data_IF_056105572356
#
_entry.id   IF_056105572356
#
_cell.length_a   1.000
_cell.length_b   1.000
_cell.length_c   1.000
_cell.angle_alpha   90.00
_cell.angle_beta   90.00
_cell.angle_gamma   90.00
#
_symmetry.space_group_name_H-M   'P 1'
#
loop_
_entity.id
_entity.type
_entity.pdbx_description
1 polymer ?
#
# COMPACT_ATOMS: atom_id res chain seq x y z
N UNK A 1 61.01 65.54 -12.83
CA UNK A 1 62.38 64.34 -12.23
C UNK A 1 61.95 62.98 -13.31
N UNK A 2 62.44 63.35 -14.18
CA UNK A 2 63.26 62.92 -15.45
C UNK A 2 63.93 61.19 -15.06
N UNK A 3 63.46 60.63 -16.23
CA UNK A 3 64.25 60.00 -17.38
C UNK A 3 65.32 59.13 -17.19
N UNK A 4 66.10 57.89 -17.36
CA UNK A 4 66.11 57.80 -18.43
C UNK A 4 66.11 56.04 -18.62
N UNK A 5 65.49 55.59 -20.61
CA UNK A 5 65.74 55.45 -21.69
C UNK A 5 66.84 53.91 -21.23
N UNK A 6 66.08 52.95 -22.16
CA UNK A 6 66.72 52.17 -22.97
C UNK A 6 67.74 50.55 -22.85
N UNK A 7 67.61 49.95 -23.85
CA UNK A 7 68.09 48.71 -24.64
C UNK A 7 68.31 47.12 -23.72
N UNK A 8 68.00 46.03 -24.90
CA UNK A 8 68.41 44.80 -24.61
C UNK A 8 69.73 44.19 -25.34
N UNK A 9 70.94 43.51 -24.65
CA UNK A 9 70.92 41.80 -25.07
C UNK A 9 71.11 40.89 -23.52
N UNK A 10 71.41 39.74 -23.61
CA UNK A 10 70.91 38.92 -24.85
C UNK A 10 72.27 37.59 -24.90
N UNK A 11 71.61 36.53 -25.19
CA UNK A 11 72.91 35.09 -25.05
C UNK A 11 74.12 34.90 -23.69
N UNK A 12 74.19 33.85 -23.70
CA UNK A 12 74.25 32.69 -23.62
C UNK A 12 74.84 31.44 -23.16
N UNK A 13 74.40 29.98 -22.77
CA UNK A 13 75.06 28.94 -22.46
C UNK A 13 76.42 29.17 -20.98
N UNK A 14 76.22 28.23 -20.32
CA UNK A 14 77.03 26.99 -20.73
C UNK A 14 76.32 25.62 -18.95
N UNK A 15 75.99 24.47 -20.17
CA UNK A 15 76.35 23.16 -19.05
C UNK A 15 76.79 22.62 -17.59
N UNK A 16 75.19 22.07 -17.10
CA UNK A 16 75.06 20.51 -16.58
C UNK A 16 76.58 20.16 -16.19
N UNK A 17 76.41 18.93 -15.32
CA UNK A 17 75.32 18.63 -14.62
C UNK A 17 75.37 17.30 -13.25
N UNK A 18 73.77 17.43 -12.43
CA UNK A 18 73.96 16.20 -11.65
C UNK A 18 72.32 15.54 -11.89
N UNK A 19 72.38 14.40 -11.98
CA UNK A 19 71.62 13.41 -11.96
C UNK A 19 69.73 14.23 -11.16
N UNK A 20 68.69 13.95 -11.15
CA UNK A 20 67.35 13.97 -10.86
C UNK A 20 66.69 12.70 -9.89
N UNK A 21 66.93 12.72 -8.66
CA UNK A 21 65.66 12.23 -7.62
C UNK A 21 64.12 11.67 -8.21
N UNK A 22 63.79 10.78 -8.58
CA UNK A 22 62.29 10.41 -8.88
C UNK A 22 61.08 10.26 -7.52
N UNK A 23 60.21 11.18 -7.44
CA UNK A 23 58.96 10.77 -6.48
C UNK A 23 58.03 11.57 -6.85
N UNK A 24 56.71 11.00 -7.55
CA UNK A 24 55.41 12.05 -7.50
C UNK A 24 54.41 10.92 -7.75
N UNK A 25 53.87 10.53 -6.11
CA UNK A 25 52.22 10.54 -5.97
C UNK A 25 51.92 11.87 -5.70
N UNK A 26 50.76 12.80 -6.10
CA UNK A 26 49.85 11.84 -5.65
C UNK A 26 48.63 12.81 -5.92
N UNK A 27 47.97 12.60 -7.54
CA UNK A 27 46.42 12.75 -7.85
C UNK A 27 45.73 11.97 -7.99
N UNK A 28 46.51 10.56 -8.27
CA UNK A 28 45.46 9.05 -8.12
C UNK A 28 44.38 8.91 -6.89
N UNK A 29 45.49 9.32 -5.69
CA UNK A 29 44.10 9.48 -4.23
C UNK A 29 43.13 9.70 -4.23
N UNK A 30 43.20 11.34 -4.97
CA UNK A 30 41.96 11.91 -4.66
C UNK A 30 41.19 11.49 -5.84
N UNK A 31 41.06 10.84 -6.60
CA UNK A 31 39.78 10.37 -7.37
C UNK A 31 39.07 9.29 -6.86
N UNK A 32 40.06 8.30 -6.08
CA UNK A 32 40.02 6.64 -5.09
C UNK A 32 38.78 7.43 -4.37
N UNK A 33 39.12 8.35 -3.29
CA UNK A 33 38.65 8.89 -2.60
C UNK A 33 37.17 9.30 -2.61
N UNK A 34 37.24 10.31 -4.22
CA UNK A 34 36.04 10.60 -4.31
C UNK A 34 34.68 9.80 -4.96
N UNK A 35 35.78 8.37 -5.65
CA UNK A 35 35.03 7.67 -6.10
C UNK A 35 33.78 6.62 -4.50
N UNK A 36 34.91 6.40 -3.71
CA UNK A 36 34.48 5.60 -2.73
C UNK A 36 33.66 6.44 -1.71
N UNK A 37 33.09 8.20 -1.86
CA UNK A 37 32.57 8.99 -1.24
C UNK A 37 31.02 8.93 -2.18
N UNK A 38 31.07 8.79 -3.47
CA UNK A 38 29.96 8.82 -4.58
C UNK A 38 29.68 7.12 -4.18
N UNK A 39 29.93 5.78 -4.17
CA UNK A 39 29.64 4.68 -3.49
C UNK A 39 28.94 4.74 -2.15
N UNK A 40 29.14 5.54 -1.50
CA UNK A 40 28.80 5.57 0.10
C UNK A 40 27.56 6.36 -0.17
N UNK A 41 27.79 7.47 -0.50
CA UNK A 41 26.43 8.75 -1.01
C UNK A 41 25.04 8.31 -2.17
N UNK A 42 25.90 7.17 -3.03
CA UNK A 42 25.44 6.47 -4.12
C UNK A 42 23.90 5.11 -3.27
N UNK A 43 23.92 4.61 -2.42
CA UNK A 43 23.12 3.51 -1.46
C UNK A 43 21.96 4.19 -1.09
N UNK A 44 20.55 3.80 -1.60
CA UNK A 44 19.66 4.31 -1.15
C UNK A 44 19.09 4.08 -0.09
N UNK A 45 18.57 4.35 0.77
CA UNK A 45 18.19 4.11 2.15
C UNK A 45 17.19 2.82 2.13
N UNK A 46 17.66 1.48 2.87
CA UNK A 46 17.60 0.62 2.49
C UNK A 46 16.18 0.20 2.33
N UNK A 47 16.21 -0.67 1.50
CA UNK A 47 14.74 -0.73 1.11
C UNK A 47 14.43 -2.23 2.26
N UNK A 48 13.48 -1.87 2.91
CA UNK A 48 13.33 -3.11 3.82
C UNK A 48 12.18 -3.75 3.43
N UNK A 49 12.83 -5.11 2.25
CA UNK A 49 12.02 -6.24 1.85
C UNK A 49 11.90 -7.46 2.63
N UNK A 50 10.06 -7.14 2.74
CA UNK A 50 9.63 -7.90 3.65
C UNK A 50 9.53 -9.73 3.23
N UNK A 51 10.84 -9.92 3.90
CA UNK A 51 11.17 -11.38 3.28
C UNK A 51 10.45 -11.90 4.19
N UNK A 52 8.96 -12.88 3.70
CA UNK A 52 8.49 -14.25 4.41
C UNK A 52 9.18 -15.35 3.90
N UNK A 53 10.26 -15.72 4.78
CA UNK A 53 10.84 -17.53 4.42
C UNK A 53 10.09 -18.10 5.17
N UNK A 54 9.49 -19.03 4.28
CA UNK A 54 8.75 -20.18 4.44
C UNK A 54 9.51 -21.16 5.52
N UNK A 55 8.84 -21.41 6.87
CA UNK A 55 9.03 -22.80 7.60
C UNK A 55 9.80 -23.82 6.95
N UNK A 56 10.69 -24.52 6.82
CA UNK A 56 11.29 -25.84 6.57
C UNK A 56 11.42 -26.11 5.21
N UNK A 57 12.78 -25.67 4.27
CA UNK A 57 12.95 -26.50 2.93
C UNK A 57 13.53 -26.40 2.20
N UNK A 58 13.42 -24.84 1.77
CA UNK A 58 13.91 -24.35 0.17
C UNK A 58 14.44 -23.63 0.77
N UNK A 59 15.71 -23.01 0.16
CA UNK A 59 16.71 -22.46 0.55
C UNK A 59 17.15 -21.21 -0.14
N UNK A 60 15.58 -20.52 -0.69
CA UNK A 60 15.55 -19.52 -1.19
C UNK A 60 14.59 -18.55 -0.27
N UNK A 61 14.99 -17.62 -0.15
CA UNK A 61 13.68 -16.56 0.34
C UNK A 61 12.91 -15.99 -1.01
N UNK A 62 11.91 -16.50 -1.46
CA UNK A 62 11.51 -15.76 -2.87
C UNK A 62 11.01 -14.50 -2.50
N UNK A 63 11.26 -13.04 -3.23
CA UNK A 63 11.01 -11.88 -3.18
C UNK A 63 9.69 -11.87 -3.68
N UNK A 64 8.63 -11.39 -3.14
CA UNK A 64 7.06 -11.53 -3.65
C UNK A 64 7.12 -9.99 -4.41
N UNK A 65 6.56 -10.09 -5.81
CA UNK A 65 6.33 -9.43 -6.73
C UNK A 65 4.79 -8.18 -6.55
N UNK A 66 4.86 -7.12 -6.79
CA UNK A 66 3.78 -6.59 -6.40
C UNK A 66 2.51 -7.38 -7.19
N UNK A 67 2.64 -8.21 -8.22
CA UNK A 67 1.25 -9.17 -8.54
C UNK A 67 0.94 -10.30 -7.45
N UNK A 68 1.93 -10.62 -6.83
CA UNK A 68 2.06 -11.83 -6.10
C UNK A 68 0.94 -10.97 -4.63
N UNK A 69 1.87 -10.20 -4.38
CA UNK A 69 0.90 -9.31 -3.25
C UNK A 69 -0.44 -8.89 -3.75
N UNK A 70 -0.81 -8.64 -4.99
CA UNK A 70 -2.03 -8.13 -5.07
C UNK A 70 -2.66 -9.81 -5.32
N UNK A 71 -2.22 -10.73 -5.66
CA UNK A 71 -2.98 -12.00 -6.18
C UNK A 71 -3.45 -12.62 -4.17
N UNK A 72 -2.29 -12.74 -3.25
CA UNK A 72 -2.79 -12.53 -1.81
C UNK A 72 -3.93 -11.56 -1.13
N UNK A 73 -3.83 -10.36 -1.58
CA UNK A 73 -4.98 -9.68 -0.88
C UNK A 73 -6.50 -10.16 -2.23
N UNK A 74 -6.48 -10.48 -3.31
CA UNK A 74 -7.31 -10.31 -4.03
C UNK A 74 -8.03 -12.16 -3.15
N UNK A 75 -7.18 -13.14 -2.96
CA UNK A 75 -7.98 -14.38 -2.45
C UNK A 75 -8.10 -14.36 -1.27
N UNK A 76 -7.66 -12.91 -0.26
CA UNK A 76 -8.18 -12.94 1.06
C UNK A 76 -9.67 -11.80 1.19
N UNK A 77 -9.58 -10.96 0.11
CA UNK A 77 -11.20 -10.07 -0.38
C UNK A 77 -12.03 -11.27 -1.13
N UNK A 78 -11.48 -12.05 -1.45
CA UNK A 78 -12.98 -12.94 -2.43
C UNK A 78 -13.25 -13.69 -0.80
N UNK A 79 -12.10 -14.51 -0.02
CA UNK A 79 -12.83 -15.53 1.05
C UNK A 79 -13.62 -14.29 1.90
N UNK A 80 -13.59 -13.08 2.08
CA UNK A 80 -13.91 -12.29 3.20
C UNK A 80 -15.36 -11.81 2.53
N UNK A 81 -15.22 -11.43 1.21
CA UNK A 81 -16.87 -11.34 0.59
C UNK A 81 -17.96 -12.73 0.62
N UNK A 82 -16.99 -13.75 0.53
CA UNK A 82 -18.00 -15.07 0.61
C UNK A 82 -18.57 -15.43 1.91
N UNK A 83 -17.91 -15.55 3.31
CA UNK A 83 -18.28 -15.33 4.01
C UNK A 83 -18.91 -14.45 4.46
N UNK A 84 -19.02 -12.64 4.15
CA UNK A 84 -19.95 -12.04 4.41
C UNK A 84 -21.38 -12.32 3.75
N UNK A 85 -21.53 -12.77 2.49
CA UNK A 85 -22.21 -13.78 1.73
C UNK A 85 -23.54 -14.84 1.92
N UNK A 86 -22.41 -15.41 2.61
CA UNK A 86 -23.37 -16.82 3.42
C UNK A 86 -23.47 -16.40 4.74
N UNK A 87 -23.11 -15.35 5.40
CA UNK A 87 -24.03 -14.77 6.56
C UNK A 87 -25.40 -14.64 6.25
N UNK A 88 -25.06 -13.22 5.16
CA UNK A 88 -26.29 -12.58 5.12
C UNK A 88 -27.26 -13.48 4.34
N UNK A 89 -27.07 -14.47 3.91
CA UNK A 89 -27.86 -15.71 3.05
C UNK A 89 -28.71 -16.45 4.43
N UNK A 90 -27.71 -16.93 5.22
CA UNK A 90 -28.08 -18.03 6.39
C UNK A 90 -29.47 -17.19 6.99
N UNK A 91 -28.76 -16.15 7.40
CA UNK A 91 -29.68 -15.35 8.79
C UNK A 91 -31.37 -14.29 8.30
N UNK A 92 -31.31 -14.35 6.83
CA UNK A 92 -31.69 -12.98 6.20
C UNK A 92 -32.74 -13.41 4.58
N UNK A 93 -32.19 -14.90 4.61
CA UNK A 93 -33.07 -15.36 3.38
C UNK A 93 -33.90 -16.19 3.13
N UNK A 94 -34.91 -16.61 4.96
CA UNK A 94 -35.24 -18.29 4.58
C UNK A 94 -35.82 -18.79 3.97
N UNK A 95 -36.86 -17.90 2.74
CA UNK A 95 -37.70 -18.54 1.86
C UNK A 95 -38.24 -17.51 1.01
N UNK A 96 -37.37 -17.45 -0.29
CA UNK A 96 -38.65 -17.66 -1.67
C UNK A 96 -39.15 -16.01 -2.31
N UNK A 97 -39.26 -15.34 -1.51
CA UNK A 97 -39.57 -13.90 -1.84
C UNK A 97 -39.12 -12.77 -1.23
N UNK A 98 -39.33 -11.47 -2.40
CA UNK A 98 -38.83 -9.84 -1.44
C UNK A 98 -37.22 -10.26 -0.78
N UNK A 99 -36.38 -9.94 -2.07
CA UNK A 99 -35.93 -9.16 -2.06
C UNK A 99 -35.94 -7.74 -2.49
N UNK A 100 -36.71 -7.00 -2.18
CA UNK A 100 -36.90 -5.76 -1.49
C UNK A 100 -35.48 -5.29 -2.01
N UNK A 101 -35.18 -3.90 -2.76
CA UNK A 101 -33.73 -3.40 -2.59
C UNK A 101 -33.55 -3.01 -1.52
N UNK A 102 -33.00 -3.17 -0.85
CA UNK A 102 -33.07 -2.01 0.92
C UNK A 102 -32.31 -1.08 0.68
N UNK A 103 -33.17 0.11 0.76
CA UNK A 103 -32.99 1.18 0.59
C UNK A 103 -31.77 2.60 1.26
N UNK A 104 -32.36 1.45 3.00
CA UNK A 104 -31.15 2.18 4.00
C UNK A 104 -29.81 2.79 3.58
N UNK A 105 -29.27 3.32 4.04
CA UNK A 105 -27.88 3.96 3.97
C UNK A 105 -27.09 3.51 5.12
N UNK A 106 -25.96 2.16 4.64
CA UNK A 106 -24.65 2.45 5.21
C UNK A 106 -24.34 3.65 6.46
N UNK A 107 -23.30 3.43 7.23
CA UNK A 107 -22.70 4.66 7.61
C UNK A 107 -21.51 4.84 6.38
N UNK A 108 -20.88 4.32 5.65
CA UNK A 108 -20.19 4.53 4.30
C UNK A 108 -20.74 4.92 3.20
N UNK A 109 -22.05 5.18 3.30
CA UNK A 109 -22.52 5.84 1.77
C UNK A 109 -22.72 7.45 1.93
N UNK A 110 -21.58 8.33 3.07
CA UNK A 110 -20.94 9.21 2.82
C UNK A 110 -19.74 9.43 1.85
N UNK A 111 -18.86 8.49 1.93
CA UNK A 111 -17.84 7.77 1.12
C UNK A 111 -18.23 8.01 -0.20
N UNK A 112 -17.33 8.37 -0.95
CA UNK A 112 -17.27 8.97 -2.70
C UNK A 112 -16.84 7.56 -3.45
N UNK A 113 -18.14 6.29 -2.96
CA UNK A 113 -17.73 5.36 -4.14
C UNK A 113 -18.53 4.69 -5.25
N UNK A 114 -17.91 5.25 -6.17
CA UNK A 114 -18.62 4.96 -7.31
C UNK A 114 -18.65 3.55 -7.61
N UNK A 115 -19.94 3.83 -7.90
CA UNK A 115 -20.74 2.17 -8.30
C UNK A 115 -20.40 2.15 -9.98
N UNK A 116 -20.69 0.76 -10.69
CA UNK A 116 -19.77 0.58 -11.87
C UNK A 116 -18.68 0.64 -12.21
N UNK A 117 -18.45 -0.41 -13.05
CA UNK A 117 -17.14 -0.23 -13.41
C UNK A 117 -16.46 0.94 -14.16
N UNK A 118 -16.88 1.16 -15.22
CA UNK A 118 -16.75 2.19 -16.02
C UNK A 118 -16.62 3.96 -15.28
N UNK A 119 -17.41 4.16 -14.05
CA UNK A 119 -16.67 5.06 -13.28
C UNK A 119 -15.20 4.81 -12.33
N UNK A 120 -15.53 3.50 -11.78
CA UNK A 120 -14.23 3.01 -11.04
C UNK A 120 -12.60 2.56 -11.98
N UNK A 121 -13.29 2.79 -13.27
CA UNK A 121 -11.81 2.59 -14.37
C UNK A 121 -11.08 3.71 -14.44
N UNK A 122 -11.98 5.46 -14.45
CA UNK A 122 -11.39 6.11 -14.41
C UNK A 122 -10.94 7.27 -13.18
N UNK A 123 -10.68 6.54 -12.06
CA UNK A 123 -9.74 7.23 -10.61
C UNK A 123 -8.60 6.57 -11.20
N UNK A 124 -7.65 7.68 -10.89
CA UNK A 124 -6.25 7.54 -10.61
C UNK A 124 -6.20 6.10 -9.64
N UNK A 125 -4.57 5.70 -9.95
CA UNK A 125 -4.15 4.66 -9.09
C UNK A 125 -4.57 4.51 -7.32
N UNK A 126 -3.89 5.44 -7.58
CA UNK A 126 -3.64 6.45 -5.83
C UNK A 126 -4.78 6.77 -4.72
N UNK A 127 -5.96 7.27 -6.47
CA UNK A 127 -7.10 7.41 -5.25
C UNK A 127 -7.90 6.27 -5.19
N UNK A 128 -7.65 5.20 -5.73
CA UNK A 128 -8.46 3.72 -6.26
C UNK A 128 -7.84 3.08 -5.21
N UNK A 129 -6.70 2.83 -4.61
CA UNK A 129 -5.79 2.59 -3.30
C UNK A 129 -6.22 3.28 -1.79
N UNK A 130 -6.54 4.83 -2.19
CA UNK A 130 -7.00 5.20 -0.70
C UNK A 130 -8.13 4.92 -0.54
N UNK A 131 -9.07 4.70 -1.57
CA UNK A 131 -10.58 4.77 -1.47
C UNK A 131 -10.49 2.42 -0.41
N UNK A 132 -9.75 1.88 -1.29
CA UNK A 132 -9.80 0.41 -0.69
C UNK A 132 -9.39 0.80 0.89
N UNK A 133 -8.56 1.57 1.27
CA UNK A 133 -7.54 1.34 2.48
C UNK A 133 -8.59 2.38 4.11
N UNK A 134 -9.29 3.53 3.00
CA UNK A 134 -10.26 4.05 3.67
C UNK A 134 -11.83 2.98 4.17
N UNK A 135 -12.35 2.36 3.16
CA UNK A 135 -13.00 1.09 3.14
C UNK A 135 -13.14 0.24 4.53
N UNK A 136 -11.94 -0.38 4.13
CA UNK A 136 -11.39 -1.44 5.03
C UNK A 136 -11.20 -0.70 6.99
N UNK A 137 -10.56 0.55 6.70
CA UNK A 137 -10.32 0.99 7.86
C UNK A 137 -11.82 1.65 8.74
N UNK A 138 -12.95 1.97 7.91
CA UNK A 138 -14.14 2.30 8.05
C UNK A 138 -15.20 1.24 9.15
N UNK A 139 -14.71 -0.19 8.75
CA UNK A 139 -14.90 -1.23 9.01
C UNK A 139 -14.49 -1.76 10.40
N UNK A 140 -13.25 -1.17 10.71
CA UNK A 140 -12.43 -1.97 11.23
C UNK A 140 -13.22 -1.96 12.99
N UNK A 141 -13.49 -0.34 13.65
CA UNK A 141 -14.25 -0.38 14.83
C UNK A 141 -15.64 -1.52 15.07
N UNK A 142 -16.67 -1.30 14.15
CA UNK A 142 -17.68 -1.80 13.91
C UNK A 142 -17.77 -3.22 13.87
N UNK A 143 -16.83 -3.57 13.49
CA UNK A 143 -16.42 -5.32 13.60
C UNK A 143 -16.08 -5.53 14.90
N UNK A 144 -15.00 -4.86 15.47
CA UNK A 144 -14.63 -4.80 16.72
C UNK A 144 -15.50 -4.95 17.89
N UNK A 145 -16.65 -3.54 17.70
CA UNK A 145 -17.38 -3.98 18.52
C UNK A 145 -18.43 -4.88 18.35
N UNK A 146 -18.90 -5.55 16.95
CA UNK A 146 -19.78 -6.66 17.13
C UNK A 146 -18.96 -8.18 17.39
N UNK A 147 -17.98 -7.76 17.52
CA UNK A 147 -17.14 -9.41 18.30
C UNK A 147 -17.43 -9.49 19.63
N UNK A 148 -17.04 -7.94 20.37
CA UNK A 148 -17.50 -7.77 21.73
C UNK A 148 -19.04 -7.77 22.14
N UNK A 149 -19.78 -7.42 21.00
CA UNK A 149 -21.08 -7.53 21.90
C UNK A 149 -22.08 -8.51 21.05
N UNK A 150 -21.60 -9.84 21.09
CA UNK A 150 -21.89 -10.91 20.84
C UNK A 150 -23.03 -11.81 21.76
N UNK A 151 -23.23 -11.31 22.87
CA UNK A 151 -24.70 -11.55 23.76
C UNK A 151 -25.75 -11.30 23.18
N UNK A 152 -25.42 -9.75 22.71
CA UNK A 152 -26.94 -8.67 22.52
C UNK A 152 -27.28 -9.91 20.94
N UNK A 153 -26.36 -10.20 20.37
CA UNK A 153 -26.79 -10.39 19.26
C UNK A 153 -27.38 -11.85 19.10
N UNK A 154 -28.82 -11.91 19.73
CA UNK A 154 -29.72 -13.31 19.82
C UNK A 154 -30.21 -13.93 19.05
N UNK A 155 -30.38 -13.17 17.63
CA UNK A 155 -31.09 -13.45 16.62
C UNK A 155 -30.25 -14.60 15.77
N UNK A 156 -28.54 -14.59 16.30
CA UNK A 156 -27.69 -14.92 15.48
C UNK A 156 -27.32 -16.58 15.78
N UNK A 157 -27.41 -17.25 15.22
CA UNK A 157 -26.72 -18.91 15.23
C UNK A 157 -25.45 -18.74 15.99
N UNK A 158 -24.38 -19.62 16.70
CA UNK A 158 -23.43 -20.07 17.44
C UNK A 158 -22.30 -19.51 16.05
N UNK A 159 -22.90 -20.18 14.44
CA UNK A 159 -21.97 -20.47 13.79
C UNK A 159 -21.84 -19.29 12.86
N UNK A 160 -22.91 -18.56 13.02
CA UNK A 160 -23.05 -16.68 11.97
C UNK A 160 -21.92 -16.31 13.03
N UNK A 161 -22.11 -16.34 14.64
CA UNK A 161 -21.59 -15.29 15.44
C UNK A 161 -19.87 -15.69 15.14
N UNK A 162 -19.35 -16.97 14.90
CA UNK A 162 -18.17 -17.44 14.69
C UNK A 162 -17.12 -17.28 13.08
N UNK A 163 -18.46 -16.98 12.24
CA UNK A 163 -18.33 -16.44 10.76
C UNK A 163 -18.03 -14.65 11.13
N UNK A 164 -18.68 -14.08 11.82
CA UNK A 164 -18.53 -12.68 11.79
C UNK A 164 -17.14 -12.44 12.50
N UNK A 165 -16.78 -13.07 13.96
CA UNK A 165 -15.80 -12.80 14.20
C UNK A 165 -14.41 -13.28 13.35
N UNK A 166 -14.41 -14.19 12.47
CA UNK A 166 -13.45 -14.79 11.74
C UNK A 166 -13.30 -13.21 10.55
N UNK A 167 -14.70 -13.01 10.01
CA UNK A 167 -14.91 -11.64 9.30
C UNK A 167 -14.33 -10.41 9.96
N UNK A 168 -14.42 -10.79 11.21
CA UNK A 168 -13.17 -9.14 11.85
C UNK A 168 -11.85 -9.34 11.50
N UNK A 169 -11.04 -10.56 11.97
CA UNK A 169 -9.94 -10.28 11.96
C UNK A 169 -9.47 -10.07 10.34
N UNK A 170 -10.25 -11.22 9.83
CA UNK A 170 -9.67 -10.86 8.07
C UNK A 170 -9.95 -9.80 7.65
N UNK A 171 -10.71 -8.33 8.26
CA UNK A 171 -10.31 -6.83 7.39
C UNK A 171 -9.17 -6.25 8.11
N UNK A 172 -9.03 -6.76 9.11
CA UNK A 172 -7.83 -5.97 9.62
C UNK A 172 -6.36 -7.03 8.97
N UNK A 173 -6.20 -8.10 9.07
CA UNK A 173 -5.19 -8.53 7.59
C UNK A 173 -5.58 -8.23 6.39
N UNK A 174 -6.59 -8.09 5.97
CA UNK A 174 -6.94 -7.57 4.08
C UNK A 174 -6.38 -5.70 4.72
N UNK A 175 -6.54 -5.14 5.46
CA UNK A 175 -5.70 -3.58 5.64
C UNK A 175 -4.34 -3.80 5.53
N UNK A 176 -4.10 -4.43 6.47
CA UNK A 176 -2.66 -4.67 6.68
C UNK A 176 -1.79 -5.53 5.74
N UNK A 177 -2.59 -6.08 4.39
CA UNK A 177 -1.87 -6.24 3.40
C UNK A 177 -2.02 -5.62 2.28
N UNK A 178 -2.94 -4.65 2.07
CA UNK A 178 -2.61 -3.63 1.48
C UNK A 178 -2.08 -2.43 1.71
N UNK A 179 -1.96 -2.07 2.83
CA UNK A 179 -0.63 -1.40 3.48
C UNK A 179 0.56 -1.84 2.51
N UNK A 180 0.53 -3.27 2.75
CA UNK A 180 2.83 -3.98 2.08
C UNK A 180 2.14 -3.46 0.60
N UNK A 181 1.13 -3.92 0.23
CA UNK A 181 1.02 -3.61 -1.15
C UNK A 181 1.44 -2.28 -1.34
N UNK A 182 0.74 -1.58 -1.30
CA UNK A 182 1.04 -0.21 -1.37
C UNK A 182 2.40 0.44 -1.29
N UNK A 183 3.22 -0.18 0.22
CA UNK A 183 4.32 0.42 0.34
C UNK A 183 5.48 -0.06 -0.93
N UNK A 184 5.09 -1.29 -1.41
CA UNK A 184 5.93 -1.63 -2.41
C UNK A 184 5.52 -1.54 -4.21
N UNK A 185 4.61 -0.72 -3.87
CA UNK A 185 4.04 -0.26 -5.11
C UNK A 185 4.74 1.47 -5.16
N UNK A 186 4.71 2.04 -4.39
CA UNK A 186 5.48 3.49 -3.83
C UNK A 186 7.04 3.00 -3.86
N UNK A 187 7.29 2.08 -3.49
CA UNK A 187 9.18 1.48 -3.36
C UNK A 187 9.70 1.24 -4.82
N UNK A 188 8.45 1.20 -6.01
CA UNK A 188 8.85 0.68 -7.25
C UNK A 188 8.27 2.21 -8.30
N UNK A 189 7.73 2.98 -7.43
CA UNK A 189 7.19 4.47 -8.45
C UNK A 189 6.19 4.36 -9.08
N UNK A 190 5.27 2.95 -8.85
CA UNK A 190 3.86 2.76 -9.43
C UNK A 190 3.14 3.84 -8.84
N UNK A 191 3.14 4.30 -7.84
CA UNK A 191 2.12 5.10 -7.34
C UNK A 191 3.24 6.41 -6.60
N UNK A 192 2.71 7.29 -6.14
CA UNK A 192 3.45 8.73 -5.37
C UNK A 192 3.21 8.05 -4.16
N UNK A 193 4.54 9.27 -2.94
CA UNK A 193 4.16 9.07 -1.59
C UNK A 193 3.46 10.00 -1.21
N UNK A 194 2.48 10.46 -1.76
CA UNK A 194 1.43 11.63 -1.29
C UNK A 194 0.29 10.36 -0.85
N UNK A 195 -0.01 9.33 -0.47
CA UNK A 195 -0.60 8.86 0.23
C UNK A 195 -0.27 8.66 1.86
N UNK A 196 1.12 8.88 2.01
CA UNK A 196 1.43 8.91 3.45
C UNK A 196 1.23 10.17 4.48
N UNK A 197 0.72 11.35 3.97
CA UNK A 197 0.51 12.71 4.07
C UNK A 197 -1.01 12.52 4.77
N UNK A 198 -2.10 11.59 3.69
CA UNK A 198 -3.17 12.33 3.49
C UNK A 198 -4.19 11.39 5.01
N UNK A 199 -3.77 10.80 6.00
CA UNK A 199 -4.04 10.21 7.46
C UNK A 199 -4.61 11.20 8.34
N UNK A 200 -4.19 12.90 8.30
CA UNK A 200 -5.26 13.80 8.78
C UNK A 200 -6.77 13.59 8.49
N UNK A 201 -7.30 13.05 8.08
CA UNK A 201 -8.57 13.12 7.25
C UNK A 201 -9.49 12.34 8.32
N UNK A 202 -8.64 11.41 9.30
CA UNK A 202 -9.62 10.37 9.88
C UNK A 202 -10.13 10.56 10.76
N UNK A 203 -10.56 12.21 11.14
CA UNK A 203 -11.76 13.03 12.05
C UNK A 203 -13.29 12.35 11.19
N UNK A 204 -12.80 12.17 9.92
CA UNK A 204 -14.46 11.53 9.16
C UNK A 204 -14.70 10.25 9.53
N UNK A 205 -13.34 9.22 9.57
CA UNK A 205 -13.26 7.80 10.33
C UNK A 205 -13.87 7.88 11.23
N UNK A 206 -13.76 8.57 12.12
CA UNK A 206 -14.63 8.31 13.49
C UNK A 206 -15.78 8.54 13.60
N UNK A 207 -16.41 9.82 12.85
CA UNK A 207 -18.07 9.87 12.69
C UNK A 207 -18.76 8.61 11.94
N UNK A 208 -18.03 8.45 11.03
CA UNK A 208 -18.77 6.81 10.41
C UNK A 208 -18.67 6.10 11.35
N UNK A 209 -17.61 5.27 12.37
CA UNK A 209 -17.64 3.91 12.95
C UNK A 209 -19.00 4.42 13.95
N UNK A 210 -19.27 5.51 14.26
CA UNK A 210 -20.27 5.55 15.35
C UNK A 210 -21.78 5.35 14.83
N UNK A 211 -22.24 5.54 13.20
CA UNK A 211 -22.91 5.49 12.80
C UNK A 211 -23.41 3.96 12.69
N UNK A 212 -21.98 3.11 12.02
CA UNK A 212 -22.87 1.82 12.23
C UNK A 212 -23.03 0.98 13.72
N UNK A 213 -22.59 1.55 14.79
CA UNK A 213 -23.05 0.93 16.17
C UNK A 213 -24.63 0.98 16.38
N UNK A 214 -25.69 2.34 15.74
CA UNK A 214 -26.86 2.21 15.33
C UNK A 214 -27.58 1.07 14.70
N UNK A 215 -26.97 0.16 13.93
CA UNK A 215 -27.39 -0.29 12.94
C UNK A 215 -27.73 -1.80 13.34
N UNK A 216 -29.00 -1.99 12.88
CA UNK A 216 -29.69 -3.54 13.29
C UNK A 216 -28.35 -4.53 12.82
N UNK A 217 -28.84 -6.06 13.13
CA UNK A 217 -27.86 -6.65 12.70
C UNK A 217 -27.80 -6.91 11.27
N UNK A 218 -29.42 -7.11 10.54
CA UNK A 218 -29.84 -6.99 8.85
C UNK A 218 -28.79 -6.20 8.79
N UNK A 219 -29.24 -4.67 8.84
CA UNK A 219 -28.35 -3.70 8.47
C UNK A 219 -26.56 -3.81 8.19
N UNK A 220 -26.67 -4.24 9.53
CA UNK A 220 -25.03 -4.12 9.79
C UNK A 220 -24.53 -5.61 8.59
N UNK A 221 -25.01 -6.51 8.74
CA UNK A 221 -24.42 -7.43 7.79
C UNK A 221 -24.84 -7.21 6.22
N UNK A 222 -25.84 -6.77 5.72
CA UNK A 222 -26.15 -6.36 4.48
C UNK A 222 -24.82 -5.25 4.06
N UNK A 223 -24.79 -4.43 4.84
CA UNK A 223 -23.46 -3.19 4.61
C UNK A 223 -22.21 -3.68 4.38
N UNK A 224 -22.00 -4.80 5.45
CA UNK A 224 -20.89 -4.95 5.53
C UNK A 224 -20.40 -6.11 3.99
N UNK A 225 -21.72 -6.68 3.45
CA UNK A 225 -21.74 -7.42 2.33
C UNK A 225 -21.54 -6.44 0.92
N UNK A 226 -22.15 -5.32 0.68
CA UNK A 226 -22.16 -4.55 0.05
C UNK A 226 -20.55 -3.96 -0.51
N UNK A 227 -19.83 -3.59 0.87
CA UNK A 227 -18.73 -3.09 1.14
C UNK A 227 -17.89 -3.74 0.42
N UNK A 228 -17.57 -4.91 0.82
CA UNK A 228 -16.65 -6.51 1.24
C UNK A 228 -16.56 -6.63 -0.69
N UNK A 229 -18.07 -6.62 -1.24
CA UNK A 229 -17.80 -7.04 -2.86
C UNK A 229 -17.08 -5.24 -3.65
N UNK A 230 -17.13 -4.20 -2.85
CA UNK A 230 -16.53 -2.64 -3.20
C UNK A 230 -14.96 -3.11 -3.45
N UNK A 231 -14.97 -3.54 -2.16
CA UNK A 231 -13.25 -3.90 -2.47
C UNK A 231 -12.69 -4.68 -2.78
N UNK A 232 -12.95 -6.21 -3.02
CA UNK A 232 -12.67 -7.30 -3.89
C UNK A 232 -12.92 -6.31 -5.68
N UNK A 233 -14.05 -6.31 -5.79
CA UNK A 233 -14.00 -5.24 -7.55
C UNK A 233 -12.90 -4.59 -7.28
N UNK A 234 -12.57 -3.57 -6.35
CA UNK A 234 -11.85 -2.09 -6.80
C UNK A 234 -10.14 -3.10 -6.00
N UNK A 235 -9.68 -3.72 -6.02
CA UNK A 235 -8.38 -4.55 -6.11
C UNK A 235 -8.26 -5.57 -6.70
N UNK A 236 -9.24 -5.90 -7.40
CA UNK A 236 -9.46 -6.68 -9.08
C UNK A 236 -9.03 -5.43 -10.25
N UNK A 237 -9.83 -4.58 -10.10
CA UNK A 237 -9.19 -3.41 -11.14
C UNK A 237 -8.02 -2.61 -11.01
N UNK A 238 -7.76 -2.68 -9.60
CA UNK A 238 -6.64 -2.21 -9.76
C UNK A 238 -4.88 -3.37 -9.92
N UNK A 239 -5.48 -3.96 -9.68
CA UNK A 239 -4.10 -4.90 -10.22
C UNK A 239 -4.29 -4.93 -11.84
N UNK A 240 -5.07 -4.71 -12.09
CA UNK A 240 -5.63 -4.92 -13.59
C UNK A 240 -5.10 -3.50 -14.41
N UNK A 241 -4.93 -2.65 -13.90
CA UNK A 241 -4.59 -1.39 -14.02
C UNK A 241 -3.19 -1.13 -13.82
N UNK A 242 -2.40 -2.06 -13.20
CA UNK A 242 -0.77 -2.25 -12.79
C UNK A 242 -0.20 -3.52 -13.93
N UNK A 243 -0.79 -4.34 -14.08
CA UNK A 243 -0.19 -5.37 -14.64
C UNK A 243 -1.30 -6.12 -15.63
N UNK A 244 -1.39 -5.37 -16.56
CA UNK A 244 -2.56 -6.32 -17.45
C UNK A 244 -2.37 -7.31 -18.33
N UNK A 245 -0.74 -8.30 -18.05
CA UNK A 245 -0.68 -9.41 -19.04
C UNK A 245 -0.73 -10.64 -18.22
N UNK A 246 -1.73 -10.45 -17.09
CA UNK A 246 -2.10 -11.77 -16.71
C UNK A 246 -3.23 -11.82 -15.74
N UNK A 247 -4.14 -12.46 -17.31
CA UNK A 247 -5.19 -12.55 -16.82
C UNK A 247 -6.30 -11.91 -16.61
N UNK A 248 -7.08 -10.44 -17.03
CA UNK A 248 -7.89 -9.24 -16.30
C UNK A 248 -9.07 -9.52 -17.28
#
# INVERSE_FOLDING_TARGET
>A
MEAWRLQVPGCQNTSLPRVPFSLRPTLGLCYAWLCALLWLLGKPPGAVFVAICARQGDSSCRFLSVSDLFDRVIQHSDRLHSLSTALYEKNFLPNGNELGKWTGKCHTSRMLTPNGKEYVQKIPREELTHLILRLLQAWKEPLSHFDQNIGHHQELSSDSLSKAKQISNMVHELKTGMEKVTEKMQSMGIISNSLNGMGSSEAAGLSISNEANLMSDYEFIHCFRRDSNKVQSYLKILKCRIWPGNSC
#
